data_IF_557472882626
#
_entry.id   IF_557472882626
#
_cell.length_a   1.000
_cell.length_b   1.000
_cell.length_c   1.000
_cell.angle_alpha   90.00
_cell.angle_beta   90.00
_cell.angle_gamma   90.00
#
_symmetry.space_group_name_H-M   'P 1'
#
loop_
_entity.id
_entity.type
_entity.pdbx_description
1 polymer ?
#
# COMPACT_ATOMS: atom_id res chain seq x y z
N UNK A 1 17.18 6.53 -10.73
CA UNK A 1 16.65 5.11 -10.39
C UNK A 1 17.22 4.45 -8.63
N UNK A 2 16.47 4.23 -8.22
CA UNK A 2 16.58 3.60 -6.89
C UNK A 2 17.64 2.87 -6.55
N UNK A 3 18.82 2.79 -5.26
CA UNK A 3 19.43 2.09 -4.94
C UNK A 3 18.91 1.04 -4.14
N UNK A 4 19.81 0.18 -3.94
CA UNK A 4 19.00 -0.82 -2.79
C UNK A 4 18.88 -0.16 -1.12
N UNK A 5 19.14 0.56 -0.73
CA UNK A 5 18.98 1.51 0.80
C UNK A 5 17.57 1.78 0.50
N UNK A 6 17.81 2.54 -0.30
CA UNK A 6 16.01 3.06 -0.73
C UNK A 6 15.46 2.30 -0.73
N UNK A 7 15.40 1.14 -1.78
CA UNK A 7 14.22 0.37 -1.84
C UNK A 7 13.68 -0.74 -0.50
N UNK A 8 14.74 -1.01 0.01
CA UNK A 8 14.86 -1.85 1.62
C UNK A 8 13.68 -0.73 2.50
N UNK A 9 14.34 0.83 2.37
CA UNK A 9 13.42 1.81 3.73
C UNK A 9 11.93 1.69 2.74
N UNK A 10 11.65 2.11 1.67
CA UNK A 10 10.33 2.19 1.15
C UNK A 10 9.45 0.80 1.37
N UNK A 11 10.04 -0.42 1.26
CA UNK A 11 9.58 -1.73 1.68
C UNK A 11 8.76 -1.94 2.36
N UNK A 12 9.71 -1.32 3.75
CA UNK A 12 9.82 -1.51 5.08
C UNK A 12 8.35 -0.40 5.43
N UNK A 13 8.84 0.49 5.18
CA UNK A 13 8.06 1.69 5.24
C UNK A 13 6.27 1.61 4.69
N UNK A 14 6.52 1.01 3.43
CA UNK A 14 5.24 0.64 2.56
C UNK A 14 4.78 -1.01 3.38
N UNK A 15 5.14 -1.85 3.87
CA UNK A 15 4.97 -2.87 4.56
C UNK A 15 4.00 -2.17 6.22
N UNK A 16 4.78 -1.29 6.72
CA UNK A 16 4.49 -0.51 8.05
C UNK A 16 2.54 0.23 7.80
N UNK A 17 3.01 1.04 6.90
CA UNK A 17 2.20 1.70 6.54
C UNK A 17 1.06 0.93 5.70
N UNK A 18 1.29 -0.15 5.46
CA UNK A 18 0.21 -1.16 4.95
C UNK A 18 -0.73 -1.73 5.94
N UNK A 19 0.01 -2.64 7.36
CA UNK A 19 -0.52 -2.91 8.50
C UNK A 19 -1.16 -1.53 9.30
N UNK A 20 -0.63 -0.30 9.35
CA UNK A 20 -1.26 0.77 10.02
C UNK A 20 -2.96 0.84 9.20
N UNK A 21 -2.82 0.78 7.86
CA UNK A 21 -4.03 0.89 7.07
C UNK A 21 -5.11 0.21 7.24
N UNK A 22 -4.65 -1.06 6.98
CA UNK A 22 -5.37 -2.36 7.40
C UNK A 22 -5.49 -3.08 8.27
N UNK A 23 -4.93 -3.25 9.80
CA UNK A 23 -5.21 -3.46 10.41
C UNK A 23 -4.96 -2.99 11.99
N UNK A 24 -4.67 -1.40 11.76
CA UNK A 24 -4.62 -0.84 13.15
C UNK A 24 -5.96 -0.10 13.07
N UNK A 25 -6.34 0.14 14.53
CA UNK A 25 -7.74 0.49 15.09
C UNK A 25 -8.00 1.99 15.03
N UNK A 26 -6.88 2.59 14.98
CA UNK A 26 -7.04 4.07 14.71
C UNK A 26 -7.35 4.42 13.40
N UNK A 27 -7.55 3.68 12.45
CA UNK A 27 -8.64 4.04 11.29
C UNK A 27 -9.91 3.47 11.38
N UNK A 28 -10.28 3.00 12.54
CA UNK A 28 -12.15 2.50 12.27
C UNK A 28 -12.83 3.18 12.21
N UNK A 29 -13.19 4.20 13.14
CA UNK A 29 -13.85 5.52 12.64
C UNK A 29 -13.82 5.83 11.36
N UNK A 30 -13.03 5.56 10.55
CA UNK A 30 -12.90 5.94 9.03
C UNK A 30 -13.69 4.96 8.35
N UNK A 31 -12.65 3.70 8.45
CA UNK A 31 -13.76 2.47 7.97
C UNK A 31 -15.18 2.31 8.46
N UNK A 32 -15.44 2.69 9.62
CA UNK A 32 -16.75 2.48 9.98
C UNK A 32 -17.78 3.28 9.08
N UNK A 33 -17.37 4.21 9.17
CA UNK A 33 -18.44 5.41 7.99
C UNK A 33 -18.08 4.72 6.77
N UNK A 34 -17.13 4.47 5.93
CA UNK A 34 -17.03 3.99 4.01
C UNK A 34 -17.83 2.70 4.87
N UNK A 35 -17.61 1.61 5.45
CA UNK A 35 -18.85 0.40 5.48
C UNK A 35 -20.20 0.78 5.26
N UNK A 36 -20.52 2.19 6.14
CA UNK A 36 -22.36 2.51 6.30
C UNK A 36 -22.49 3.42 5.01
N UNK A 37 -21.55 4.06 4.57
CA UNK A 37 -21.59 4.57 3.31
C UNK A 37 -21.49 3.68 2.11
N UNK A 38 -20.73 2.29 2.11
CA UNK A 38 -21.24 1.18 1.10
C UNK A 38 -22.59 0.63 1.27
N UNK A 39 -23.54 0.26 2.76
CA UNK A 39 -24.69 -0.57 3.15
C UNK A 39 -25.34 0.23 2.33
N UNK A 40 -25.57 1.61 2.54
CA UNK A 40 -26.42 2.54 1.68
C UNK A 40 -26.98 2.17 0.43
N UNK A 41 -25.87 1.34 -0.25
CA UNK A 41 -26.32 1.05 -2.16
C UNK A 41 -24.90 -0.05 -2.31
N UNK A 42 -25.97 -1.26 -1.46
CA UNK A 42 -24.74 -2.69 -1.84
C UNK A 42 -24.39 -3.03 -3.05
N UNK A 43 -25.33 -3.27 -3.92
CA UNK A 43 -25.01 -3.38 -5.18
C UNK A 43 -24.18 -2.33 -6.40
N UNK A 44 -24.06 -1.08 -5.35
CA UNK A 44 -23.22 -0.05 -6.28
C UNK A 44 -21.82 -0.70 -6.86
N UNK A 45 -21.37 -0.83 -7.79
CA UNK A 45 -19.76 -2.05 -8.38
C UNK A 45 -18.79 -0.38 -8.05
N UNK A 46 -19.10 0.18 -7.94
CA UNK A 46 -18.14 1.56 -7.45
C UNK A 46 -17.52 1.51 -6.05
N UNK A 47 -19.04 1.37 -5.45
CA UNK A 47 -18.54 1.04 -3.59
C UNK A 47 -17.99 0.33 -3.45
N UNK A 48 -18.71 -1.21 -3.77
CA UNK A 48 -17.65 -2.45 -4.05
C UNK A 48 -16.30 -2.41 -3.72
N UNK A 49 -15.59 -2.09 -5.30
CA UNK A 49 -14.51 -1.52 -5.40
C UNK A 49 -13.82 -0.94 -4.60
N UNK A 50 -13.85 0.28 -3.86
CA UNK A 50 -13.33 0.99 -2.54
C UNK A 50 -13.53 0.31 -1.59
N UNK A 51 -14.26 -0.80 -0.74
CA UNK A 51 -14.66 -1.26 0.13
C UNK A 51 -13.33 -2.67 -0.24
N UNK A 52 -13.75 -2.86 -1.36
CA UNK A 52 -12.12 -4.53 -1.63
C UNK A 52 -10.69 -3.31 -0.99
N UNK A 53 -10.84 -2.17 -2.23
CA UNK A 53 -9.35 -2.15 -2.02
C UNK A 53 -9.00 -1.41 -0.52
N UNK A 54 -9.67 -0.77 0.26
CA UNK A 54 -9.12 -0.92 1.65
C UNK A 54 -9.12 -1.96 2.56
N UNK A 55 -9.69 -2.94 2.37
CA UNK A 55 -9.51 -3.90 3.12
C UNK A 55 -8.89 -4.81 2.55
N UNK A 56 -8.20 -5.32 1.59
CA UNK A 56 -7.75 -5.81 1.31
C UNK A 56 -5.90 -5.33 1.46
N UNK A 57 -5.27 -5.98 2.03
CA UNK A 57 -3.84 -5.69 2.68
C UNK A 57 -2.85 -5.60 0.65
N UNK A 58 -2.86 -6.45 0.09
CA UNK A 58 -2.37 -6.27 -1.04
C UNK A 58 -3.02 -5.09 -1.84
N UNK A 59 -3.90 -5.19 -2.10
CA UNK A 59 -4.44 -3.48 -2.60
C UNK A 59 -4.20 -2.48 -2.16
N UNK A 60 -4.22 -2.32 -1.11
CA UNK A 60 -4.30 -1.12 -0.33
C UNK A 60 -2.88 -0.86 -0.38
N UNK A 61 -1.65 -1.87 0.00
CA UNK A 61 -0.57 -1.82 -0.10
C UNK A 61 0.20 -1.73 -1.38
N UNK A 62 -0.15 -2.00 -2.67
CA UNK A 62 -0.16 -1.35 -3.89
C UNK A 62 -0.06 -0.16 -4.18
N UNK A 63 -0.90 1.00 -3.32
CA UNK A 63 -1.39 2.56 -3.60
C UNK A 63 -0.40 2.82 -2.83
N UNK A 64 -0.18 2.31 -1.16
CA UNK A 64 0.40 3.25 -0.07
C UNK A 64 2.09 3.15 -0.75
N UNK A 65 2.45 1.78 -1.57
CA UNK A 65 4.31 1.75 -2.14
C UNK A 65 4.11 2.86 -3.16
N UNK A 66 3.35 2.95 -3.83
CA UNK A 66 3.15 4.00 -5.00
C UNK A 66 3.21 5.52 -4.53
N UNK A 67 2.68 5.82 -3.25
CA UNK A 67 2.07 7.20 -2.82
C UNK A 67 3.53 7.56 -1.95
N UNK A 68 4.14 6.67 -1.72
CA UNK A 68 5.41 6.58 -0.72
C UNK A 68 6.67 7.18 -1.54
N UNK A 69 6.29 6.30 -2.64
CA UNK A 69 7.52 6.01 -3.99
C UNK A 69 7.34 7.49 -4.34
N UNK A 70 6.47 8.20 -4.69
CA UNK A 70 5.68 9.28 -5.66
C UNK A 70 6.56 10.60 -4.59
N UNK A 71 6.25 9.93 -3.44
CA UNK A 71 6.38 11.76 -2.22
C UNK A 71 8.24 11.13 -2.01
N UNK A 72 8.83 10.27 -1.87
CA UNK A 72 9.99 9.78 -2.13
C UNK A 72 11.02 10.87 -3.24
N UNK A 73 10.35 10.77 -4.19
CA UNK A 73 11.33 10.70 -5.79
C UNK A 73 10.82 12.40 -6.05
N UNK A 74 9.62 12.56 -5.32
CA UNK A 74 9.37 14.47 -5.50
C UNK A 74 10.19 15.07 -4.45
N UNK A 75 10.35 14.61 -2.68
CA UNK A 75 11.24 15.50 -1.68
C UNK A 75 12.55 15.16 -2.43
N UNK A 76 12.93 14.17 -2.70
CA UNK A 76 14.33 14.19 -2.99
C UNK A 76 14.90 14.62 -4.32
N UNK A 77 13.83 15.64 -5.06
CA UNK A 77 13.73 15.96 -6.86
C UNK A 77 14.14 15.41 -7.83
N UNK A 78 14.13 13.58 -7.51
CA UNK A 78 14.48 12.99 -8.38
C UNK A 78 14.18 12.16 -9.43
N UNK A 79 12.56 12.84 -9.28
CA UNK A 79 11.29 12.26 -10.27
C UNK A 79 11.41 12.88 -11.64
N UNK A 80 12.09 13.77 -12.29
CA UNK A 80 12.43 13.82 -13.74
C UNK A 80 14.05 13.45 -13.60
N UNK A 81 14.50 12.45 -13.29
CA UNK A 81 15.52 12.15 -13.88
C UNK A 81 15.68 10.75 -13.91
N UNK A 82 14.53 9.89 -14.43
CA UNK A 82 14.31 8.80 -14.89
C UNK A 82 13.11 8.74 -15.90
N UNK A 83 12.98 8.45 -17.07
CA UNK A 83 11.84 7.83 -17.46
C UNK A 83 10.61 7.11 -17.07
N UNK A 84 9.41 7.96 -16.86
CA UNK A 84 8.13 6.81 -16.28
C UNK A 84 8.08 5.94 -15.93
N UNK A 85 8.45 4.26 -17.20
CA UNK A 85 8.64 3.41 -17.47
C UNK A 85 9.49 2.34 -16.01
N UNK A 86 10.48 3.42 -15.60
CA UNK A 86 11.85 3.17 -15.09
C UNK A 86 10.83 3.40 -13.57
N UNK A 87 10.44 4.47 -13.14
CA UNK A 87 9.66 4.62 -12.09
C UNK A 87 7.97 3.74 -11.61
N UNK A 88 7.79 3.48 -12.74
CA UNK A 88 6.75 2.07 -12.73
C UNK A 88 7.64 0.77 -12.20
N UNK A 89 8.42 0.45 -12.68
CA UNK A 89 9.48 -0.67 -12.37
C UNK A 89 9.75 -0.86 -10.92
N UNK A 90 9.95 0.59 -10.11
CA UNK A 90 10.58 1.09 -9.49
C UNK A 90 9.70 0.63 -7.97
N UNK A 91 7.98 0.90 -9.02
CA UNK A 91 6.99 0.52 -7.53
C UNK A 91 6.72 -0.65 -7.30
N UNK A 92 6.67 -1.55 -8.25
CA UNK A 92 6.38 -2.86 -8.78
C UNK A 92 7.53 -3.61 -7.73
N UNK A 93 9.03 -2.99 -7.58
CA UNK A 93 9.91 -3.65 -7.12
C UNK A 93 9.03 -3.26 -5.76
N UNK A 94 9.10 -1.93 -4.95
CA UNK A 94 8.65 -1.43 -3.95
C UNK A 94 7.45 -2.28 -3.02
N UNK A 95 6.97 -2.41 -4.08
CA UNK A 95 5.55 -3.59 -4.18
C UNK A 95 5.43 -4.47 -3.78
N UNK A 96 6.54 -5.28 -4.33
CA UNK A 96 6.59 -6.39 -4.30
C UNK A 96 7.36 -6.86 -2.90
N UNK A 97 8.39 -6.48 -2.66
CA UNK A 97 9.06 -6.47 -1.13
C UNK A 97 8.33 -5.97 -0.16
N UNK A 98 7.66 -5.56 -0.44
CA UNK A 98 6.51 -5.08 0.81
C UNK A 98 5.64 -6.33 1.07
N UNK A 99 5.21 -6.47 -0.01
CA UNK A 99 4.58 -8.19 -0.32
C UNK A 99 5.28 -8.85 0.36
N UNK A 100 6.19 -9.49 0.00
CA UNK A 100 7.49 -10.40 0.49
C UNK A 100 7.20 -10.53 2.06
N UNK A 101 7.20 -9.36 2.99
CA UNK A 101 7.53 -8.82 4.36
C UNK A 101 5.75 -9.19 4.81
N UNK A 102 4.73 -9.05 4.26
CA UNK A 102 3.26 -9.15 4.39
C UNK A 102 3.01 -10.81 4.30
N UNK A 103 3.53 -11.52 3.38
CA UNK A 103 3.49 -12.69 3.77
C UNK A 103 4.43 -13.54 4.38
N UNK A 104 5.60 -13.12 4.49
CA UNK A 104 6.73 -13.35 5.63
C UNK A 104 5.67 -13.64 7.25
N UNK A 105 5.11 -12.56 7.37
CA UNK A 105 4.45 -12.46 8.57
C UNK A 105 3.10 -13.23 8.94
N UNK A 106 2.22 -13.58 7.89
CA UNK A 106 1.64 -13.91 7.58
C UNK A 106 1.70 -15.29 7.74
N UNK A 107 2.72 -16.31 7.28
CA UNK A 107 2.91 -17.43 7.27
C UNK A 107 3.52 -17.65 8.84
N UNK A 108 4.27 -16.98 9.97
CA UNK A 108 4.45 -16.80 11.09
C UNK A 108 3.24 -16.73 11.92
N UNK A 109 2.07 -16.05 11.64
CA UNK A 109 0.60 -15.88 12.76
C UNK A 109 0.07 -17.69 12.54
N UNK A 110 0.50 -17.95 11.93
CA UNK A 110 -0.30 -19.02 11.47
C UNK A 110 0.40 -20.62 11.98
N UNK A 111 1.47 -20.05 12.99
CA UNK A 111 2.44 -21.76 13.34
C UNK A 111 2.11 -21.34 14.56
N UNK A 112 1.89 -20.39 15.38
CA UNK A 112 1.47 -20.31 16.97
C UNK A 112 0.13 -20.99 17.11
#
# INVERSE_FOLDING_TARGET
MLQLPELALLALAGYRATQLAVHDTLLDPVRDRIFAWHEQRPESGPRTAVITLISCVYCMGWWITGALLATWLLATGTWHGEPLVVHGAEWLAVAGAAVLLNRWDDSRAEGD
#
